data_IF_514357106138
#
_entry.id   IF_514357106138
#
_cell.length_a   1.000
_cell.length_b   1.000
_cell.length_c   1.000
_cell.angle_alpha   90.00
_cell.angle_beta   90.00
_cell.angle_gamma   90.00
#
_symmetry.space_group_name_H-M   'P 1'
#
loop_
_entity.id
_entity.type
_entity.pdbx_description
1 polymer ?
#
# COMPACT_ATOMS: atom_id res chain seq x y z
N UNK A 1 16.10 -12.39 -1.41
CA UNK A 1 14.88 -12.86 -1.67
C UNK A 1 14.60 -14.46 -1.58
N UNK A 2 13.55 -14.88 -0.89
CA UNK A 2 12.95 -16.25 -0.13
C UNK A 2 11.62 -16.94 -0.82
N UNK A 3 12.14 -18.72 -1.42
CA UNK A 3 11.37 -19.00 -2.18
C UNK A 3 9.84 -18.93 -1.73
N UNK A 4 9.76 -19.47 0.11
CA UNK A 4 8.33 -19.45 0.76
C UNK A 4 9.06 -18.88 2.34
N UNK A 5 7.62 -17.80 2.72
CA UNK A 5 7.46 -17.46 4.21
C UNK A 5 6.19 -17.97 4.31
N UNK A 6 5.97 -17.54 6.11
CA UNK A 6 4.70 -17.20 6.29
C UNK A 6 4.07 -15.84 5.74
N UNK A 7 5.01 -15.01 5.89
CA UNK A 7 4.94 -13.36 5.67
C UNK A 7 6.18 -12.80 5.81
N UNK A 8 6.62 -11.84 4.65
CA UNK A 8 7.49 -11.21 4.38
C UNK A 8 7.78 -9.80 5.65
N UNK A 9 6.57 -9.15 6.23
CA UNK A 9 6.06 -8.83 7.04
C UNK A 9 7.00 -8.98 8.71
N UNK A 10 6.20 -10.27 8.55
CA UNK A 10 6.57 -10.77 9.96
C UNK A 10 7.57 -11.26 10.54
N UNK A 11 8.41 -11.48 9.14
CA UNK A 11 10.27 -11.93 8.58
C UNK A 11 10.62 -10.56 9.42
N UNK A 12 10.39 -9.26 8.81
CA UNK A 12 11.17 -8.14 9.01
C UNK A 12 10.65 -7.60 10.53
N UNK A 13 9.73 -7.99 10.98
CA UNK A 13 9.24 -6.96 12.64
C UNK A 13 9.92 -8.46 13.59
N UNK A 14 10.47 -10.01 13.16
CA UNK A 14 10.87 -10.66 14.06
C UNK A 14 12.32 -10.15 14.27
N UNK A 15 12.98 -9.59 12.41
CA UNK A 15 14.41 -9.13 12.61
C UNK A 15 14.68 -8.21 12.93
N UNK A 16 13.76 -7.07 13.25
CA UNK A 16 13.79 -5.62 13.84
C UNK A 16 13.81 -6.27 15.65
N UNK A 17 12.82 -7.13 16.27
CA UNK A 17 13.43 -7.91 17.65
C UNK A 17 14.82 -8.24 17.98
N UNK A 18 15.39 -8.46 17.12
CA UNK A 18 16.61 -9.60 17.15
C UNK A 18 18.04 -8.91 17.08
N UNK A 19 18.01 -7.82 15.96
CA UNK A 19 18.65 -6.90 15.54
C UNK A 19 18.41 -5.73 15.23
N UNK A 20 19.10 -4.46 15.14
CA UNK A 20 18.57 -3.11 14.75
C UNK A 20 18.86 -3.27 12.79
N UNK A 21 17.97 -2.90 12.48
CA UNK A 21 17.90 -3.00 10.93
C UNK A 21 18.08 -1.24 10.68
N UNK A 22 18.17 -1.57 9.30
CA UNK A 22 18.58 -0.12 8.83
C UNK A 22 17.56 0.03 7.85
N UNK A 23 17.88 1.51 7.07
CA UNK A 23 16.82 1.74 6.07
C UNK A 23 16.69 1.06 4.85
N UNK A 24 16.10 0.73 4.02
CA UNK A 24 16.46 -0.04 2.84
C UNK A 24 16.87 -1.30 2.98
N UNK A 25 16.20 -2.39 4.19
CA UNK A 25 16.19 -3.42 4.22
C UNK A 25 15.12 -3.99 3.66
N UNK A 26 15.39 -4.94 2.70
CA UNK A 26 14.18 -5.59 2.30
C UNK A 26 14.02 -6.99 2.25
N UNK A 27 12.85 -7.44 2.35
CA UNK A 27 12.65 -9.18 2.30
C UNK A 27 11.11 -9.15 1.11
N UNK A 28 12.00 -10.15 -0.19
CA UNK A 28 10.87 -10.31 -1.00
C UNK A 28 10.36 -12.10 -1.04
N UNK A 29 9.64 -12.42 -1.27
CA UNK A 29 9.13 -13.86 -1.19
C UNK A 29 8.25 -13.78 -2.32
N UNK A 30 8.72 -15.23 -3.38
CA UNK A 30 7.72 -16.02 -4.33
C UNK A 30 6.54 -16.12 -3.52
N UNK A 31 6.29 -17.07 -2.72
CA UNK A 31 5.30 -17.29 -2.05
C UNK A 31 5.19 -16.78 -0.41
N UNK A 32 3.76 -16.45 0.18
CA UNK A 32 3.74 -16.18 1.92
C UNK A 32 2.37 -17.25 2.02
N UNK A 33 2.48 -17.71 2.65
CA UNK A 33 1.56 -18.77 2.87
C UNK A 33 0.56 -18.05 4.29
N UNK A 34 0.68 -17.51 4.89
CA UNK A 34 -0.40 -16.31 5.42
C UNK A 34 0.53 -14.74 5.30
N UNK A 35 -0.17 -14.39 4.00
CA UNK A 35 0.41 -12.93 3.45
C UNK A 35 -0.64 -11.90 4.48
N UNK A 36 -0.20 -11.33 4.96
CA UNK A 36 -0.97 -9.95 6.16
C UNK A 36 -1.63 -8.70 5.23
N UNK A 37 -2.98 -9.12 5.29
CA UNK A 37 -3.34 -7.38 5.41
C UNK A 37 -3.88 -6.84 6.66
N UNK A 38 -4.39 -5.68 6.23
CA UNK A 38 -5.20 -4.87 7.67
C UNK A 38 -6.64 -5.51 8.23
N UNK A 39 -6.44 -5.20 9.42
CA UNK A 39 -7.59 -5.76 10.28
C UNK A 39 -7.92 -7.56 10.12
N UNK A 40 -6.68 -7.80 10.28
CA UNK A 40 -7.00 -9.46 10.43
C UNK A 40 -6.95 -9.98 9.14
N UNK A 41 -7.08 -9.04 7.84
CA UNK A 41 -7.33 -10.06 6.58
C UNK A 41 -6.27 -10.71 6.04
N UNK A 42 -6.55 -11.09 5.16
CA UNK A 42 -5.15 -12.26 4.54
C UNK A 42 -4.84 -11.27 2.90
N UNK A 43 -3.36 -11.18 2.51
CA UNK A 43 -2.95 -10.85 1.50
C UNK A 43 -2.58 -12.45 0.28
N UNK A 44 -3.86 -13.16 -0.39
CA UNK A 44 -3.47 -14.02 -0.38
C UNK A 44 -2.91 -13.94 -2.33
N UNK A 45 -1.73 -14.87 -2.64
CA UNK A 45 -1.52 -14.62 -4.72
C UNK A 45 -0.83 -16.24 -4.41
N UNK A 46 -1.25 -16.97 -5.70
CA UNK A 46 -0.67 -18.10 -6.11
C UNK A 46 0.42 -17.59 -6.10
N UNK A 47 1.16 -19.00 -5.92
CA UNK A 47 2.89 -18.81 -6.63
C UNK A 47 3.53 -18.42 -7.45
N UNK A 48 4.34 -16.90 -7.62
CA UNK A 48 4.93 -16.60 -8.42
C UNK A 48 3.61 -15.90 -9.55
N UNK A 49 2.63 -15.66 -8.44
CA UNK A 49 1.82 -14.28 -9.46
C UNK A 49 1.58 -12.98 -8.63
N UNK A 50 2.17 -12.77 -8.02
CA UNK A 50 2.60 -11.51 -7.18
C UNK A 50 3.58 -11.02 -6.73
N UNK A 51 4.02 -9.69 -6.87
CA UNK A 51 4.98 -8.96 -6.24
C UNK A 51 4.85 -9.12 -4.44
N UNK A 52 5.82 -9.99 -3.59
CA UNK A 52 5.07 -9.75 -2.70
C UNK A 52 6.67 -9.41 -1.55
N UNK A 53 6.71 -8.21 -1.12
CA UNK A 53 8.03 -8.10 -0.28
C UNK A 53 7.44 -6.84 0.84
N UNK A 54 8.50 -7.15 1.33
CA UNK A 54 8.22 -5.67 2.91
C UNK A 54 9.72 -5.02 3.20
N UNK A 55 9.81 -3.68 3.19
CA UNK A 55 11.01 -2.98 3.17
C UNK A 55 10.61 -2.15 4.71
N UNK A 56 11.99 -1.74 5.53
CA UNK A 56 12.61 -1.03 6.65
C UNK A 56 12.96 0.43 6.51
N UNK A 57 12.22 1.22 6.81
CA UNK A 57 12.58 2.53 6.92
C UNK A 57 12.57 3.36 8.34
N UNK A 58 13.43 4.22 8.11
CA UNK A 58 13.91 4.93 9.72
C UNK A 58 13.52 6.52 9.66
N UNK A 59 12.49 7.07 9.77
CA UNK A 59 12.32 8.91 9.64
C UNK A 59 12.57 8.97 10.40
N UNK A 60 13.45 10.35 9.85
CA UNK A 60 14.10 11.28 10.90
C UNK A 60 12.51 12.37 11.66
N UNK A 61 11.67 12.25 11.00
CA UNK A 61 10.04 13.12 11.00
C UNK A 61 9.85 12.15 12.39
N UNK A 62 9.17 13.65 13.01
CA UNK A 62 8.49 13.06 14.38
C UNK A 62 7.22 11.87 13.77
N UNK A 63 7.24 10.86 15.06
CA UNK A 63 6.63 9.62 15.01
C UNK A 63 4.79 10.11 14.32
N UNK A 64 4.61 11.34 15.08
CA UNK A 64 3.00 11.64 14.36
C UNK A 64 3.00 11.86 12.92
N UNK A 65 4.01 11.59 12.17
CA UNK A 65 3.89 12.42 10.42
C UNK A 65 3.95 11.32 10.05
N UNK A 66 4.54 9.65 10.95
CA UNK A 66 4.57 8.72 10.30
C UNK A 66 3.36 7.84 9.79
N UNK A 67 2.29 8.49 10.04
CA UNK A 67 0.72 7.87 9.21
C UNK A 67 0.90 8.17 7.95
N UNK A 68 1.55 8.87 6.91
CA UNK A 68 1.89 9.45 5.72
C UNK A 68 2.31 8.29 5.25
N UNK A 69 3.43 7.78 5.72
CA UNK A 69 4.51 6.74 5.06
C UNK A 69 3.59 5.82 4.04
N UNK A 70 2.23 5.04 4.34
CA UNK A 70 2.09 4.34 3.57
C UNK A 70 1.27 4.93 2.51
N UNK A 71 0.98 5.93 2.34
CA UNK A 71 0.43 6.80 1.54
C UNK A 71 1.73 6.78 0.45
N UNK A 72 2.61 7.60 0.73
CA UNK A 72 3.65 7.87 0.29
C UNK A 72 4.23 6.49 -0.44
N UNK A 73 3.78 5.28 0.14
CA UNK A 73 4.83 3.83 -0.54
C UNK A 73 3.62 3.76 -1.91
N UNK A 74 2.47 4.05 -1.20
CA UNK A 74 1.17 3.50 -2.20
C UNK A 74 1.17 5.08 -3.57
N UNK A 75 1.94 5.97 -3.16
CA UNK A 75 1.69 7.01 -4.57
C UNK A 75 2.96 6.77 -5.28
N UNK A 76 3.98 5.84 -4.81
CA UNK A 76 5.25 5.52 -5.37
C UNK A 76 5.12 4.20 -6.00
N UNK A 77 4.33 3.14 -5.72
CA UNK A 77 3.62 2.18 -6.35
C UNK A 77 2.59 2.56 -7.68
N UNK A 78 2.11 3.18 -7.84
CA UNK A 78 0.92 4.04 -8.27
C UNK A 78 1.46 4.60 -9.60
N UNK A 79 2.84 5.34 -9.60
CA UNK A 79 3.52 5.81 -10.31
C UNK A 79 4.43 4.68 -11.32
N UNK A 80 4.86 3.98 -10.50
CA UNK A 80 5.65 2.93 -11.19
C UNK A 80 5.13 1.86 -11.90
N UNK A 81 3.78 1.65 -11.77
CA UNK A 81 2.80 0.72 -11.97
C UNK A 81 2.05 1.23 -13.51
N UNK A 82 1.80 2.64 -12.94
CA UNK A 82 0.94 3.31 -14.22
C UNK A 82 1.46 3.97 -15.49
N UNK A 83 2.82 3.74 -15.40
CA UNK A 83 3.97 3.86 -16.91
C UNK A 83 3.45 3.00 -17.82
N UNK A 84 3.43 1.88 -17.42
CA UNK A 84 3.10 0.87 -18.81
C UNK A 84 1.73 0.29 -18.79
N UNK A 85 0.77 0.99 -18.14
CA UNK A 85 -0.64 0.30 -18.29
C UNK A 85 -1.19 1.50 -19.14
N UNK A 86 -2.22 0.89 -19.87
CA UNK A 86 -3.05 1.72 -21.29
C UNK A 86 -3.96 2.16 -19.89
N UNK A 87 -4.52 1.95 -18.57
CA UNK A 87 -5.45 3.73 -18.06
C UNK A 87 -4.63 3.40 -16.43
N UNK A 88 -4.45 4.35 -16.02
CA UNK A 88 -3.30 5.16 -14.92
C UNK A 88 -4.27 4.39 -13.93
N UNK A 89 -3.53 3.62 -12.93
CA UNK A 89 -3.56 2.96 -11.75
C UNK A 89 -3.95 3.98 -10.78
N UNK A 90 -4.86 4.36 -9.75
CA UNK A 90 -5.15 5.15 -8.73
C UNK A 90 -5.39 4.57 -7.41
N UNK A 91 -5.10 5.21 -6.18
CA UNK A 91 -5.59 4.76 -4.82
C UNK A 91 -6.63 4.92 -4.23
N UNK A 92 -6.59 4.27 -3.75
CA UNK A 92 -8.13 3.67 -2.74
C UNK A 92 -7.52 4.32 -1.22
N UNK A 93 -8.31 5.36 -0.73
CA UNK A 93 -7.38 5.09 1.09
C UNK A 93 -8.00 4.00 1.37
N UNK A 94 -7.47 3.65 2.84
CA UNK A 94 -5.96 3.81 2.65
C UNK A 94 -5.04 3.51 2.44
N UNK A 95 -4.99 2.40 1.92
CA UNK A 95 -4.02 1.43 1.77
C UNK A 95 -4.00 0.35 0.01
N UNK A 96 -5.18 0.87 -0.90
CA UNK A 96 -5.35 0.11 -1.49
C UNK A 96 -5.10 0.57 -3.40
N UNK A 97 -4.38 0.15 -3.86
CA UNK A 97 -4.02 0.69 -5.47
C UNK A 97 -5.30 -0.01 -6.16
N UNK A 98 -5.85 0.31 -6.97
CA UNK A 98 -6.83 -0.17 -8.24
C UNK A 98 -6.87 0.46 -9.95
N UNK A 99 -7.31 -0.49 -10.41
CA UNK A 99 -6.96 0.03 -12.11
C UNK A 99 -8.62 -0.04 -12.11
N UNK A 100 -9.10 0.52 -12.60
CA UNK A 100 -10.49 0.84 -12.90
C UNK A 100 -11.20 0.57 -11.35
N UNK A 101 -11.98 -0.36 -11.14
CA UNK A 101 -12.38 -0.49 -9.87
C UNK A 101 -12.74 -1.77 -8.92
N UNK A 102 -11.22 -2.19 -9.84
CA UNK A 102 -10.45 -3.39 -9.19
C UNK A 102 -9.06 -3.29 -8.13
N UNK A 103 -9.07 -4.14 -7.23
CA UNK A 103 -7.32 -3.94 -6.38
C UNK A 103 -6.59 -4.54 -6.99
N UNK A 104 -5.45 -3.99 -7.33
CA UNK A 104 -4.08 -4.78 -7.93
C UNK A 104 -3.41 -4.84 -6.92
N UNK A 105 -2.95 -4.01 -5.71
CA UNK A 105 -2.44 -4.10 -4.69
C UNK A 105 -2.91 -3.79 -3.50
N UNK A 106 -2.36 -4.18 -2.38
CA UNK A 106 -2.83 -3.45 -0.88
C UNK A 106 -1.04 -3.56 0.19
N UNK A 107 -1.08 -2.56 0.69
CA UNK A 107 -0.02 -2.14 1.31
C UNK A 107 -0.51 -2.42 3.05
N UNK A 108 0.22 -2.81 3.75
CA UNK A 108 0.45 -2.85 5.47
C UNK A 108 1.74 -1.90 5.93
N UNK A 109 1.81 -1.17 6.81
CA UNK A 109 2.56 -0.41 6.95
C UNK A 109 2.57 -1.07 8.89
N UNK A 110 3.15 -0.96 9.47
CA UNK A 110 3.49 -1.44 11.17
C UNK A 110 4.84 -0.81 12.07
N UNK A 111 4.26 0.26 12.62
CA UNK A 111 4.99 0.73 13.82
C UNK A 111 6.20 -0.28 13.79
N UNK A 112 7.62 -0.12 14.49
CA UNK A 112 8.76 -0.64 15.15
C UNK A 112 9.02 0.54 16.05
N UNK A 113 10.09 0.12 17.44
CA UNK A 113 10.46 1.03 17.77
C UNK A 113 11.05 2.32 17.34
N UNK A 114 12.00 2.11 16.52
CA UNK A 114 12.86 2.93 15.78
C UNK A 114 12.20 3.13 14.41
N UNK A 115 11.79 2.55 13.82
CA UNK A 115 11.16 2.87 12.45
C UNK A 115 10.04 2.22 11.89
N UNK A 116 10.04 1.76 11.04
CA UNK A 116 8.50 1.79 9.94
C UNK A 116 8.98 0.07 8.67
N UNK A 117 8.04 -0.87 9.10
CA UNK A 117 7.68 -1.95 8.00
C UNK A 117 6.69 -1.76 7.36
N UNK A 118 6.64 -1.39 5.92
CA UNK A 118 6.10 -1.51 4.99
C UNK A 118 5.62 -2.41 3.87
N UNK A 119 4.82 -3.51 3.94
CA UNK A 119 4.55 -4.28 3.24
C UNK A 119 3.87 -4.22 2.18
N UNK A 120 4.16 -4.70 0.72
CA UNK A 120 3.46 -4.89 -0.31
C UNK A 120 2.74 -5.90 -1.10
N UNK A 121 2.13 -5.87 -1.56
CA UNK A 121 1.29 -7.54 -2.24
C UNK A 121 0.84 -6.69 -3.57
N UNK A 122 1.41 -6.85 -4.66
CA UNK A 122 1.09 -6.72 -6.06
C UNK A 122 0.95 -7.76 -6.89
N UNK A 123 -0.69 -7.57 -7.27
CA UNK A 123 -0.44 -8.80 -8.15
C UNK A 123 -0.38 -8.34 -9.53
N UNK A 124 0.53 -9.11 -10.25
CA UNK A 124 1.33 -9.13 -11.53
C UNK A 124 1.03 -10.10 -12.39
N UNK A 125 1.30 -10.99 -12.74
CA UNK A 125 1.19 -12.11 -13.35
C UNK A 125 -0.22 -12.92 -13.24
N UNK A 126 -0.61 -12.95 -12.07
CA UNK A 126 -2.28 -13.69 -11.37
C UNK A 126 -3.21 -13.77 -13.06
N UNK A 127 -3.82 -14.76 -13.31
CA UNK A 127 -5.15 -14.93 -13.99
C UNK A 127 -6.15 -14.63 -13.26
N UNK A 128 -7.39 -14.96 -14.02
CA UNK A 128 -8.98 -14.37 -13.39
C UNK A 128 -9.15 -15.49 -12.55
N UNK A 129 -8.67 -16.87 -12.63
CA UNK A 129 -9.22 -17.87 -12.12
C UNK A 129 -8.03 -17.88 -10.75
N UNK A 130 -6.55 -17.47 -10.36
CA UNK A 130 -6.20 -17.69 -9.59
C UNK A 130 -6.41 -16.24 -7.99
N UNK A 131 -7.34 -15.11 -8.82
CA UNK A 131 -7.39 -14.40 -8.24
C UNK A 131 -8.82 -14.95 -7.04
N UNK A 132 -8.32 -14.42 -5.89
CA UNK A 132 -9.15 -15.06 -4.87
C UNK A 132 -10.77 -14.30 -4.71
N UNK A 133 -10.74 -13.46 -5.32
CA UNK A 133 -12.21 -12.18 -5.52
C UNK A 133 -12.27 -11.52 -6.94
N UNK A 134 -13.49 -11.56 -7.21
CA UNK A 134 -13.81 -11.14 -8.42
C UNK A 134 -13.62 -9.60 -8.69
N UNK A 135 -13.31 -8.81 -6.98
CA UNK A 135 -13.35 -7.11 -7.12
C UNK A 135 -11.70 -6.91 -7.24
N UNK A 136 -10.82 -8.07 -7.47
CA UNK A 136 -9.20 -7.97 -7.56
C UNK A 136 -8.83 -7.76 -9.05
N UNK A 137 -7.43 -7.27 -9.32
CA UNK A 137 -7.55 -7.95 -10.68
C UNK A 137 -5.67 -7.55 -10.84
N UNK A 138 -4.96 -8.18 -11.39
CA UNK A 138 -3.69 -8.25 -12.13
C UNK A 138 -2.79 -6.74 -13.03
N UNK A 139 -1.97 -6.97 -13.33
CA UNK A 139 -1.06 -5.77 -13.83
C UNK A 139 -1.53 -6.70 -15.29
N UNK A 140 -1.33 -8.18 -15.69
CA UNK A 140 -1.55 -8.75 -16.50
C UNK A 140 -2.95 -8.89 -17.20
N UNK A 141 -3.75 -8.51 -16.48
CA UNK A 141 -5.28 -8.69 -16.92
C UNK A 141 -5.46 -7.06 -17.15
N UNK A 142 -4.92 -6.15 -16.47
CA UNK A 142 -4.95 -4.65 -16.88
C UNK A 142 -4.69 -4.42 -18.39
N UNK A 143 -3.68 -5.31 -18.87
CA UNK A 143 -2.83 -5.08 -20.26
C UNK A 143 -1.36 -4.64 -20.01
N UNK A 144 -1.16 -4.35 -18.41
CA UNK A 144 1.04 -4.18 -18.95
C UNK A 144 1.34 -4.51 -19.54
N UNK A 145 2.28 -4.15 -20.10
CA UNK A 145 3.43 -4.03 -20.95
C UNK A 145 4.47 -4.88 -19.93
N UNK A 146 4.93 -4.44 -18.54
CA UNK A 146 5.55 -4.81 -17.86
C UNK A 146 5.38 -5.37 -16.56
N UNK A 147 5.86 -7.09 -16.56
CA UNK A 147 5.34 -8.01 -15.74
C UNK A 147 6.46 -8.72 -15.56
N UNK A 148 7.41 -8.11 -15.09
CA UNK A 148 8.81 -8.49 -14.48
C UNK A 148 8.97 -8.11 -13.27
N UNK A 149 8.46 -9.05 -11.93
CA UNK A 149 8.61 -8.57 -10.64
C UNK A 149 9.80 -7.51 -10.34
N UNK A 150 11.12 -8.29 -10.89
CA UNK A 150 12.32 -7.48 -10.69
C UNK A 150 12.56 -6.03 -10.54
N UNK A 151 12.45 -6.21 -12.14
CA UNK A 151 12.62 -4.82 -12.64
C UNK A 151 11.28 -3.32 -11.69
N UNK A 152 9.85 -4.26 -11.85
CA UNK A 152 8.92 -3.40 -11.18
C UNK A 152 9.49 -3.11 -9.36
N UNK A 153 10.11 -4.05 -8.54
CA UNK A 153 10.95 -3.89 -7.35
C UNK A 153 11.68 -3.02 -7.49
N UNK A 154 13.02 -3.06 -8.58
CA UNK A 154 13.75 -2.37 -8.61
C UNK A 154 13.44 -0.98 -8.52
N UNK A 155 12.34 -0.44 -9.58
CA UNK A 155 12.20 0.72 -10.25
C UNK A 155 11.26 1.34 -8.37
N UNK A 156 10.31 0.11 -8.25
CA UNK A 156 9.91 1.03 -7.35
C UNK A 156 11.07 1.26 -5.48
N UNK A 157 11.56 0.56 -5.45
CA UNK A 157 12.62 1.18 -4.71
C UNK A 157 13.38 2.60 -4.83
N UNK A 158 13.90 2.17 -6.10
CA UNK A 158 14.88 3.94 -6.80
C UNK A 158 13.86 4.75 -6.26
N UNK A 159 12.87 4.65 -7.02
CA UNK A 159 11.74 5.85 -7.06
C UNK A 159 11.46 6.14 -5.51
N UNK A 160 10.89 5.22 -4.56
CA UNK A 160 10.55 5.24 -2.86
C UNK A 160 12.04 6.07 -2.12
N UNK A 161 12.82 5.45 -2.72
CA UNK A 161 14.47 6.05 -1.64
C UNK A 161 14.46 7.46 -2.27
N UNK A 162 13.91 8.49 -3.35
CA UNK A 162 14.18 9.67 -3.57
C UNK A 162 13.15 10.16 -2.75
N UNK A 163 11.80 9.69 -3.13
CA UNK A 163 10.45 10.65 -2.81
C UNK A 163 10.81 10.29 -0.72
N UNK A 164 10.55 9.13 -0.01
CA UNK A 164 11.28 9.34 1.13
C UNK A 164 11.92 10.46 1.58
N UNK A 165 13.58 10.46 1.02
CA UNK A 165 14.42 11.51 1.30
C UNK A 165 14.08 13.29 0.75
N UNK A 166 13.12 13.03 0.52
CA UNK A 166 12.56 14.48 0.28
C UNK A 166 10.86 14.75 1.47
N UNK A 167 10.46 13.54 1.13
CA UNK A 167 9.63 13.62 2.54
C UNK A 167 9.83 13.90 3.74
N UNK A 168 11.63 13.43 3.83
CA UNK A 168 11.64 13.28 5.63
C UNK A 168 12.51 14.68 5.70
N UNK A 169 13.18 15.05 4.27
CA UNK A 169 13.44 16.11 4.75
C UNK A 169 12.33 17.72 4.18
N UNK A 170 11.36 17.30 4.25
CA UNK A 170 9.77 18.61 4.53
C UNK A 170 9.24 18.46 3.53
N UNK A 171 9.47 17.58 2.20
CA UNK A 171 8.40 17.80 1.03
C UNK A 171 7.54 17.27 1.31
N UNK A 172 5.91 18.09 1.01
CA UNK A 172 4.85 17.44 0.90
C UNK A 172 4.29 16.85 -0.34
N UNK A 173 3.85 15.22 0.06
CA UNK A 173 3.62 15.00 -0.66
C UNK A 173 2.04 14.84 -1.07
N UNK A 174 1.10 15.83 -0.20
CA UNK A 174 -0.26 15.61 0.14
C UNK A 174 -1.48 15.99 -1.07
N UNK A 175 -0.44 16.51 -2.22
CA UNK A 175 -1.05 17.08 -3.46
C UNK A 175 -1.01 16.13 -4.49
N UNK A 176 0.17 15.76 -4.53
CA UNK A 176 0.70 14.62 -5.21
C UNK A 176 -0.71 13.53 -5.15
N UNK A 177 -0.69 12.75 -4.18
CA UNK A 177 -1.41 11.30 -3.55
C UNK A 177 -2.99 12.11 -3.91
N UNK A 178 -3.11 13.20 -3.60
CA UNK A 178 -5.03 13.77 -3.39
C UNK A 178 -5.76 13.41 -4.75
N UNK A 179 -4.36 13.97 -6.39
CA UNK A 179 -4.75 14.11 -7.74
C UNK A 179 -5.18 12.37 -8.06
N UNK A 180 -4.25 11.36 -7.29
CA UNK A 180 -4.28 10.41 -7.60
C UNK A 180 -5.87 9.26 -6.69
N UNK A 181 -6.12 10.33 -5.71
CA UNK A 181 -6.71 9.21 -5.26
C UNK A 181 -8.33 9.11 -5.54
N UNK A 182 -8.99 8.32 -6.01
CA UNK A 182 -10.41 7.82 -6.25
C UNK A 182 -11.30 7.58 -5.12
N UNK A 183 -10.79 8.06 -4.12
CA UNK A 183 -11.49 8.24 -2.50
C UNK A 183 -12.39 9.35 -2.41
N UNK A 184 -11.62 10.76 -2.47
CA UNK A 184 -11.77 11.88 -2.70
C UNK A 184 -12.83 12.23 -3.79
N UNK A 185 -14.00 13.15 -2.91
CA UNK A 185 -15.05 13.78 -4.15
C UNK A 185 -16.36 12.49 -3.72
N UNK A 186 -16.49 11.28 -3.24
CA UNK A 186 -16.73 10.56 -3.05
C UNK A 186 -17.78 10.11 -1.89
N UNK A 187 -18.82 9.75 -2.24
CA UNK A 187 -19.80 9.49 -0.73
C UNK A 187 -19.21 8.12 -0.11
N UNK A 188 -18.90 8.04 0.99
CA UNK A 188 -18.04 6.41 1.48
C UNK A 188 -18.81 6.58 2.95
N UNK A 189 -18.72 4.96 3.05
CA UNK A 189 -19.00 4.27 4.49
C UNK A 189 -17.56 4.00 5.15
N UNK A 190 -17.35 4.85 6.05
CA UNK A 190 -16.12 4.32 7.18
C UNK A 190 -16.87 2.90 7.63
N UNK A 191 -15.62 2.39 7.94
CA UNK A 191 -16.14 0.63 8.89
C UNK A 191 -14.88 0.43 9.65
N UNK A 192 -15.30 0.94 11.17
CA UNK A 192 -14.42 1.11 12.26
C UNK A 192 -14.39 -0.33 13.45
N UNK A 193 -13.56 -1.33 13.32
CA UNK A 193 -13.93 -2.34 14.34
C UNK A 193 -14.53 -1.74 15.61
N UNK A 194 -15.86 -2.61 16.37
CA UNK A 194 -16.33 -2.44 17.02
C UNK A 194 -17.41 -0.71 17.10
N UNK A 195 -17.21 0.28 16.09
CA UNK A 195 -17.82 1.14 16.47
C UNK A 195 -19.19 1.37 15.06
N UNK A 196 -19.69 2.00 15.44
CA UNK A 196 -21.11 2.56 13.83
C UNK A 196 -20.47 2.53 12.72
N UNK A 197 -20.91 2.29 11.77
CA UNK A 197 -20.51 2.36 10.61
C UNK A 197 -20.85 3.80 10.28
N UNK A 198 -19.90 5.31 9.76
CA UNK A 198 -20.24 6.42 9.22
C UNK A 198 -20.40 6.47 7.95
N UNK A 199 -21.46 7.62 7.54
CA UNK A 199 -21.13 7.63 5.80
C UNK A 199 -20.67 9.41 5.49
N UNK A 200 -20.50 9.75 4.97
CA UNK A 200 -20.04 10.96 4.49
C UNK A 200 -19.12 11.36 3.34
N UNK A 201 -19.38 12.45 2.82
CA UNK A 201 -17.95 12.90 1.57
C UNK A 201 -16.86 12.82 1.96
N UNK A 202 -15.88 12.27 1.39
CA UNK A 202 -14.47 12.25 1.54
C UNK A 202 -13.90 13.25 0.95
N UNK A 203 -13.26 14.68 1.94
CA UNK A 203 -13.20 15.56 0.96
C UNK A 203 -11.24 15.95 1.30
N UNK A 204 -10.96 15.51 1.77
CA UNK A 204 -9.44 15.53 1.63
C UNK A 204 -8.27 14.60 2.85
N UNK A 205 -6.99 14.84 2.06
CA UNK A 205 -6.06 13.56 3.45
C UNK A 205 -5.56 14.77 3.95
N UNK A 206 -4.77 14.74 5.52
CA UNK A 206 -4.34 15.57 5.65
C UNK A 206 -3.25 14.87 5.92
N UNK A 207 -1.84 15.83 6.34
CA UNK A 207 -0.09 15.64 6.78
C UNK A 207 -0.09 14.47 7.27
N UNK A 208 -1.24 13.43 7.89
CA UNK A 208 -0.46 12.02 8.61
C UNK A 208 -1.57 11.34 8.25
N UNK A 209 -1.88 11.37 7.08
CA UNK A 209 -2.96 10.22 5.95
C UNK A 209 -4.23 10.03 6.55
N UNK A 210 -4.52 10.51 6.98
CA UNK A 210 -5.65 10.94 8.02
C UNK A 210 -6.92 11.66 6.79
N UNK A 211 -7.88 10.63 6.63
CA UNK A 211 -8.94 11.22 5.72
C UNK A 211 -10.13 12.06 6.24
N UNK A 212 -10.49 13.31 5.84
CA UNK A 212 -11.15 14.05 6.46
C UNK A 212 -12.26 14.07 5.88
N UNK A 213 -13.35 13.98 5.99
CA UNK A 213 -14.80 14.02 5.58
C UNK A 213 -15.60 15.07 5.95
N UNK A 214 -16.44 15.51 4.94
CA UNK A 214 -17.21 17.13 4.48
C UNK A 214 -17.92 17.68 5.67
N UNK A 215 -18.02 16.99 6.51
CA UNK A 215 -18.64 17.43 8.02
C UNK A 215 -17.48 17.61 9.34
N UNK A 216 -16.05 17.49 8.78
CA UNK A 216 -15.34 18.07 9.94
C UNK A 216 -14.50 16.53 10.61
N UNK A 217 -15.48 15.55 10.08
CA UNK A 217 -14.96 14.56 10.59
C UNK A 217 -13.70 13.70 10.39
N UNK A 218 -12.31 13.46 11.33
CA UNK A 218 -10.94 12.74 11.12
C UNK A 218 -11.30 11.73 11.14
N UNK A 219 -10.82 10.78 9.99
CA UNK A 219 -10.65 8.92 9.89
C UNK A 219 -9.62 9.02 9.68
N UNK A 220 -8.65 8.36 10.97
CA UNK A 220 -7.42 7.71 10.75
C UNK A 220 -6.98 6.64 11.26
N UNK A 221 -8.49 5.96 11.01
CA UNK A 221 -8.75 4.25 11.10
C UNK A 221 -9.53 3.42 10.80
N UNK A 222 -9.71 2.54 9.45
CA UNK A 222 -10.99 2.70 8.91
C UNK A 222 -10.58 1.39 7.70
N UNK A 223 -11.68 0.85 7.58
CA UNK A 223 -12.01 0.64 5.64
C UNK A 223 -13.34 1.37 5.23
N UNK A 224 -12.95 1.88 3.96
CA UNK A 224 -13.67 2.54 3.26
C UNK A 224 -14.20 2.26 2.09
N UNK A 225 -15.61 2.13 1.71
CA UNK A 225 -16.69 1.38 0.81
C UNK A 225 -17.38 2.66 0.39
N UNK A 226 -16.63 2.37 -1.19
CA UNK A 226 -17.21 3.90 -1.86
C UNK A 226 -18.60 3.17 -2.18
N UNK A 227 -19.57 4.51 -1.92
CA UNK A 227 -21.19 4.19 -2.37
C UNK A 227 -21.34 4.99 -3.58
N UNK A 228 -22.60 4.36 -4.44
CA UNK A 228 -22.55 4.82 -5.56
C UNK A 228 -23.61 6.27 -5.57
#
# INVERSE_FOLDING_TARGET
>A
MVDLTTSTQNDLAELAQSKSLETGEVIAAEYQSAGRGRLDRTFDAEPNSALLFSFYIEPKRPRRDWGFIAHLAALTMQEVISADLPIAAVLKWPNDILIGEKKVAGLLAQTTENGIIVGIGLNVGASIEELPVTTATSLAIAGSSQLDRNLILSQFLNLFATNFSQWDDGVDFISNYSNVCATLGREVQIEVIGRENRTGIAQSINKFGALLLADGFEVNVGDVVHLR
#
